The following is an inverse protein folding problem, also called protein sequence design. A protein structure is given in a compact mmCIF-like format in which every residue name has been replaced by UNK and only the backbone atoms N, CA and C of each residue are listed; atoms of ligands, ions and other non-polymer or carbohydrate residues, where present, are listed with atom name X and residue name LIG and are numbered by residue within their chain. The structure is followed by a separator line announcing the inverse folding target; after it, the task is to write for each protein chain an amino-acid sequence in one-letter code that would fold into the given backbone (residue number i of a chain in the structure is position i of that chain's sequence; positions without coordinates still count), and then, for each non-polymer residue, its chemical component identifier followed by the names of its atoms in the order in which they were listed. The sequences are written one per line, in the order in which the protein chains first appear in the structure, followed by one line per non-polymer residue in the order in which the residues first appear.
data_IF_691984608919
#
_entry.id   IF_691984608919
#
_cell.length_a   1.000
_cell.length_b   1.000
_cell.length_c   1.000
_cell.angle_alpha   90.00
_cell.angle_beta   90.00
_cell.angle_gamma   90.00
#
_symmetry.space_group_name_H-M   'P 1'
#
loop_
_entity.id
_entity.type
_entity.pdbx_description
1 polymer ?
#
# COMPACT_ATOMS: atom_id res chain seq x y z
N UNK A 1 -9.12 7.74 1.62
CA UNK A 1 -10.04 7.06 2.34
C UNK A 1 -9.37 6.66 3.71
N UNK A 2 -9.95 6.65 4.82
CA UNK A 2 -10.32 6.11 5.67
C UNK A 2 -10.11 4.87 6.33
N UNK A 3 -9.78 3.96 6.75
CA UNK A 3 -9.72 2.54 7.58
C UNK A 3 -10.78 2.66 8.98
N UNK A 4 -11.74 2.65 8.74
CA UNK A 4 -12.61 2.50 10.05
C UNK A 4 -12.30 1.50 11.05
N UNK A 5 -12.61 1.58 12.33
CA UNK A 5 -12.41 0.26 13.11
C UNK A 5 -13.61 -0.66 13.25
N UNK A 6 -13.01 -1.90 12.91
CA UNK A 6 -14.00 -2.38 12.83
C UNK A 6 -13.87 -4.33 14.06
N UNK A 7 -14.81 -5.02 14.37
CA UNK A 7 -14.56 -5.93 14.84
C UNK A 7 -15.69 -6.66 13.91
N UNK A 8 -15.09 -8.31 14.18
CA UNK A 8 -15.89 -9.23 13.54
C UNK A 8 -16.02 -10.27 14.56
N UNK A 9 -17.59 -10.64 14.83
CA UNK A 9 -17.83 -12.11 15.70
C UNK A 9 -18.62 -13.25 14.83
N UNK A 10 -18.70 -14.37 15.40
CA UNK A 10 -19.77 -15.41 14.53
C UNK A 10 -20.37 -16.08 15.27
N UNK A 11 -21.82 -16.12 14.69
CA UNK A 11 -22.55 -17.20 15.34
C UNK A 11 -22.68 -18.84 14.68
N UNK A 12 -23.00 -19.89 14.64
CA UNK A 12 -23.01 -20.99 13.86
C UNK A 12 -23.65 -20.79 12.58
N UNK A 13 -24.57 -19.94 12.54
CA UNK A 13 -25.17 -19.33 10.92
C UNK A 13 -24.89 -18.29 10.84
N UNK A 14 -23.90 -17.31 11.08
CA UNK A 14 -23.99 -15.91 10.87
C UNK A 14 -22.28 -15.30 10.91
N UNK A 15 -22.31 -14.58 10.13
CA UNK A 15 -20.67 -13.58 10.47
C UNK A 15 -21.32 -11.95 10.93
N UNK A 16 -20.60 -11.42 12.14
CA UNK A 16 -20.86 -10.45 12.43
C UNK A 16 -20.29 -9.51 12.16
N UNK A 17 -19.93 -8.36 11.36
CA UNK A 17 -19.59 -6.87 11.40
C UNK A 17 -20.20 -5.81 11.76
N UNK A 18 -19.46 -5.17 12.66
CA UNK A 18 -19.79 -4.57 13.49
C UNK A 18 -18.21 -3.09 13.07
N UNK A 19 -18.67 -2.01 12.47
CA UNK A 19 -17.74 -0.87 12.24
C UNK A 19 -18.22 0.28 12.78
N UNK A 20 -16.85 0.62 13.37
CA UNK A 20 -17.25 1.55 13.75
C UNK A 20 -16.79 3.33 13.20
N UNK A 21 -18.07 3.76 12.77
CA UNK A 21 -17.74 5.02 10.98
C UNK A 21 -18.59 6.27 11.80
N UNK A 22 -17.89 7.12 12.48
CA UNK A 22 -19.29 8.06 13.36
C UNK A 22 -19.03 9.25 12.42
N UNK A 23 -18.16 9.50 11.52
CA UNK A 23 -18.24 10.59 10.26
C UNK A 23 -18.73 9.56 9.31
N UNK A 24 -19.39 8.99 9.27
CA UNK A 24 -19.94 8.39 7.69
C UNK A 24 -20.90 8.91 7.72
N UNK A 25 -21.55 8.64 6.53
CA UNK A 25 -22.31 9.60 5.45
C UNK A 25 -23.47 8.17 5.50
N UNK A 26 -24.37 7.92 5.89
CA UNK A 26 -25.72 6.78 5.92
C UNK A 26 -26.25 6.85 5.04
N UNK A 27 -26.26 7.94 3.80
CA UNK A 27 -26.93 7.87 3.07
C UNK A 27 -26.37 7.54 2.27
N UNK A 28 -24.83 6.94 1.63
CA UNK A 28 -23.96 7.24 1.00
C UNK A 28 -23.13 5.63 1.40
N UNK A 29 -23.84 4.96 2.34
CA UNK A 29 -23.63 3.91 3.13
C UNK A 29 -24.54 2.40 2.12
N UNK A 30 -23.18 2.16 1.57
CA UNK A 30 -23.23 0.49 0.67
C UNK A 30 -22.08 -0.37 1.09
N UNK A 31 -22.58 -1.65 1.57
CA UNK A 31 -22.10 -3.04 1.94
C UNK A 31 -22.70 -4.03 0.49
N UNK A 32 -20.99 -4.72 0.13
CA UNK A 32 -20.80 -6.03 -1.05
C UNK A 32 -20.21 -7.12 -0.34
N UNK A 33 -21.33 -8.22 0.19
CA UNK A 33 -20.38 -9.64 -0.04
C UNK A 33 -20.23 -10.00 -1.34
N UNK A 34 -18.98 -10.84 -1.36
CA UNK A 34 -19.05 -11.31 -2.72
C UNK A 34 -18.26 -12.59 -2.21
N UNK A 35 -18.80 -13.80 -2.19
CA UNK A 35 -18.42 -15.00 -1.45
C UNK A 35 -17.30 -15.02 -0.72
N UNK A 36 -15.72 -15.27 -0.29
CA UNK A 36 -15.08 -14.72 0.47
C UNK A 36 -14.83 -12.83 0.60
N UNK A 37 -15.07 -12.35 0.04
CA UNK A 37 -15.23 -10.38 -0.24
C UNK A 37 -15.80 -10.13 0.02
N UNK A 38 -15.20 -8.79 1.47
CA UNK A 38 -16.30 -7.80 2.23
C UNK A 38 -16.01 -6.28 1.59
N UNK A 39 -17.25 -6.12 0.94
CA UNK A 39 -16.76 -4.36 0.52
C UNK A 39 -17.65 -3.04 1.44
N UNK A 40 -16.94 -2.73 1.98
CA UNK A 40 -17.88 -1.74 2.83
C UNK A 40 -17.37 -0.26 2.22
N UNK A 41 -18.18 0.56 1.59
CA UNK A 41 -18.08 2.02 1.59
C UNK A 41 -19.02 3.01 1.95
N UNK A 42 -18.46 4.13 2.90
CA UNK A 42 -19.34 4.93 3.13
C UNK A 42 -18.49 6.25 3.27
N UNK A 43 -18.18 7.15 2.79
CA UNK A 43 -17.36 8.51 2.69
C UNK A 43 -17.44 9.05 3.99
N UNK A 44 -16.33 9.41 4.41
CA UNK A 44 -14.91 8.92 4.25
C UNK A 44 -13.97 7.74 4.27
N UNK A 45 -14.77 6.74 4.75
CA UNK A 45 -13.82 5.34 5.14
C UNK A 45 -14.31 4.30 3.49
N UNK A 46 -13.67 3.24 3.74
CA UNK A 46 -13.52 2.43 3.21
C UNK A 46 -12.78 1.49 3.81
N UNK A 47 -13.43 0.46 3.70
CA UNK A 47 -12.94 -1.05 4.23
C UNK A 47 -13.31 -2.02 3.24
N UNK A 48 -12.24 -3.15 3.08
CA UNK A 48 -12.06 -4.32 2.42
C UNK A 48 -11.97 -5.44 2.96
N UNK A 49 -12.35 -6.55 3.03
CA UNK A 49 -12.21 -7.88 3.84
C UNK A 49 -12.07 -8.64 2.82
N UNK A 50 -11.02 -10.03 3.21
CA UNK A 50 -11.43 -10.93 3.01
C UNK A 50 -11.31 -11.97 3.93
N UNK A 51 -12.60 -12.94 4.18
CA UNK A 51 -12.85 -13.53 5.07
C UNK A 51 -12.29 -15.12 4.77
N UNK A 52 -12.21 -15.93 5.59
CA UNK A 52 -11.95 -17.26 5.40
C UNK A 52 -12.69 -18.66 5.32
N UNK A 53 -14.15 -17.91 5.57
CA UNK A 53 -14.93 -18.88 4.52
C UNK A 53 -16.55 -17.67 3.73
N UNK A 54 -16.67 -18.39 3.15
CA UNK A 54 -17.64 -17.96 2.29
C UNK A 54 -19.02 -17.06 2.86
N UNK A 55 -19.33 -16.76 2.70
CA UNK A 55 -20.64 -15.54 3.11
C UNK A 55 -21.30 -15.24 2.06
N UNK A 56 -22.93 -14.76 2.28
CA UNK A 56 -23.40 -14.03 1.47
C UNK A 56 -24.65 -13.43 1.97
N UNK A 57 -25.02 -12.10 1.36
CA UNK A 57 -25.70 -11.33 1.71
C UNK A 57 -27.04 -11.56 2.12
N UNK A 58 -27.72 -11.25 3.43
CA UNK A 58 -28.83 -11.94 3.77
C UNK A 58 -29.70 -11.08 3.15
N UNK A 59 -31.02 -11.74 2.98
CA UNK A 59 -32.16 -10.85 1.83
C UNK A 59 -32.95 -9.88 2.83
N UNK A 60 -33.20 -10.27 3.67
CA UNK A 60 -34.05 -9.93 4.51
C UNK A 60 -33.63 -8.28 5.50
N UNK A 61 -32.44 -8.30 6.15
CA UNK A 61 -32.32 -7.30 6.65
C UNK A 61 -30.82 -7.33 6.51
N UNK A 62 -29.92 -6.89 6.09
CA UNK A 62 -28.40 -6.85 5.86
C UNK A 62 -27.61 -5.80 7.23
N UNK A 63 -28.18 -5.06 7.97
CA UNK A 63 -27.53 -4.14 8.75
C UNK A 63 -28.05 -2.98 9.21
N UNK A 64 -28.08 -2.97 10.50
CA UNK A 64 -28.51 -1.50 11.46
C UNK A 64 -27.29 -0.54 12.14
N UNK A 65 -27.88 0.67 11.86
CA UNK A 65 -26.82 1.98 12.41
C UNK A 65 -27.19 2.07 13.94
N UNK A 66 -26.31 2.29 14.99
CA UNK A 66 -26.25 2.96 15.57
C UNK A 66 -25.87 4.49 15.67
N UNK A 67 -27.24 5.36 15.65
CA UNK A 67 -26.35 7.36 15.54
C UNK A 67 -25.62 7.08 17.13
N UNK A 68 -25.63 6.87 18.12
CA UNK A 68 -25.33 7.36 19.22
C UNK A 68 -23.54 7.03 19.31
N UNK A 69 -23.72 5.66 18.81
CA UNK A 69 -21.86 5.13 18.50
C UNK A 69 -21.58 5.34 17.43
N UNK A 70 -22.30 5.49 16.36
CA UNK A 70 -21.59 5.26 15.20
C UNK A 70 -20.83 4.10 14.86
N UNK A 71 -21.80 3.42 14.77
CA UNK A 71 -21.35 2.40 14.66
C UNK A 71 -22.68 0.96 13.40
N UNK A 72 -22.22 0.59 12.64
CA UNK A 72 -22.83 0.06 11.58
C UNK A 72 -23.17 -1.79 12.23
N UNK A 73 -23.65 -2.03 11.97
CA UNK A 73 -23.82 -3.36 12.55
C UNK A 73 -24.28 -4.18 10.85
N UNK A 74 -23.50 -5.14 10.68
CA UNK A 74 -23.96 -6.04 9.65
C UNK A 74 -23.68 -7.52 9.95
N UNK A 75 -25.08 -8.16 9.39
CA UNK A 75 -25.10 -9.76 9.50
C UNK A 75 -25.16 -10.39 8.10
N UNK A 76 -24.21 -10.96 7.90
CA UNK A 76 -23.86 -11.67 6.74
C UNK A 76 -23.81 -13.43 7.24
N UNK A 77 -24.78 -13.94 6.01
CA UNK A 77 -24.86 -15.33 6.42
C UNK A 77 -23.74 -16.48 5.89
N UNK A 78 -23.29 -17.28 6.48
CA UNK A 78 -22.36 -18.23 6.18
C UNK A 78 -23.13 -19.19 4.77
N UNK A 79 -22.37 -19.57 3.66
CA UNK A 79 -22.70 -20.34 2.60
C UNK A 79 -23.00 -21.63 3.26
N UNK A 80 -21.93 -22.25 4.47
CA UNK A 80 -21.93 -23.62 5.31
C UNK A 80 -22.64 -23.47 6.38
N UNK A 81 -23.46 -23.38 6.35
CA UNK A 81 -23.64 -23.82 8.05
C UNK A 81 -23.24 -24.31 9.15
N UNK A 82 -22.80 -23.71 10.46
CA UNK A 82 -21.92 -24.48 11.11
C UNK A 82 -20.21 -24.62 10.73
N UNK A 83 -20.12 -23.79 9.66
CA UNK A 83 -18.34 -23.39 9.34
C UNK A 83 -17.98 -22.57 10.65
N UNK A 84 -16.83 -22.99 11.22
CA UNK A 84 -16.03 -22.02 11.93
C UNK A 84 -15.18 -21.08 11.36
N UNK A 85 -15.01 -19.96 11.17
CA UNK A 85 -14.18 -19.22 10.71
C UNK A 85 -13.19 -18.83 12.06
N UNK A 86 -11.67 -19.27 11.25
CA UNK A 86 -10.41 -18.93 12.29
C UNK A 86 -10.14 -17.49 12.29
N UNK A 87 -9.55 -17.47 13.59
CA UNK A 87 -8.37 -16.23 13.36
C UNK A 87 -9.69 -14.43 13.66
N UNK A 88 -11.10 -14.69 14.01
CA UNK A 88 -11.64 -13.32 13.81
C UNK A 88 -10.91 -12.27 14.40
N UNK A 89 -10.24 -12.94 15.56
CA UNK A 89 -9.81 -11.65 16.66
C UNK A 89 -8.75 -11.22 15.88
N UNK A 90 -8.07 -11.89 14.83
CA UNK A 90 -7.07 -11.29 14.17
C UNK A 90 -7.57 -10.52 13.10
N UNK A 91 -8.37 -9.42 13.69
CA UNK A 91 -8.61 -8.98 12.19
C UNK A 91 -7.88 -8.23 11.05
N UNK A 92 -6.44 -8.18 11.57
CA UNK A 92 -5.28 -7.51 10.34
C UNK A 92 -4.86 -8.47 9.41
N UNK A 93 -5.46 -10.03 9.98
CA UNK A 93 -5.14 -10.99 8.65
C UNK A 93 -6.60 -11.18 7.53
N UNK A 94 -7.43 -10.36 7.79
CA UNK A 94 -8.49 -9.88 7.13
C UNK A 94 -8.48 -8.71 6.00
N UNK A 95 -7.47 -7.94 6.50
CA UNK A 95 -7.24 -6.70 5.75
C UNK A 95 -6.46 -6.84 4.77
N UNK A 96 -6.65 -6.38 3.76
CA UNK A 96 -5.67 -6.41 2.00
C UNK A 96 -4.28 -6.20 2.62
N UNK A 97 -3.03 -6.70 2.67
CA UNK A 97 -2.27 -7.04 2.66
C UNK A 97 -1.57 -5.57 2.35
N UNK A 98 -1.37 -4.45 3.09
CA UNK A 98 -0.41 -3.41 2.24
C UNK A 98 0.73 -3.99 1.38
N UNK A 99 0.60 -3.36 0.62
CA UNK A 99 1.71 -3.91 -0.61
C UNK A 99 3.04 -4.36 0.54
N UNK A 100 3.72 -5.35 0.29
CA UNK A 100 5.11 -5.68 0.80
C UNK A 100 5.73 -4.81 -0.13
N UNK A 101 6.35 -3.69 0.31
CA UNK A 101 7.25 -2.99 0.45
C UNK A 101 8.80 -3.86 0.08
N UNK A 102 8.77 -4.58 -1.48
CA UNK A 102 10.08 -5.59 -1.55
C UNK A 102 11.17 -4.19 -1.60
N UNK A 103 11.56 -3.72 -0.50
CA UNK A 103 12.97 -3.05 -0.59
C UNK A 103 14.23 -3.81 -1.04
N UNK A 104 14.38 -3.26 -2.41
CA UNK A 104 15.30 -4.22 -2.96
C UNK A 104 16.56 -3.43 -2.36
N UNK A 105 17.48 -4.16 -2.10
CA UNK A 105 18.55 -3.59 -1.70
C UNK A 105 19.64 -3.12 -1.93
N UNK A 106 19.75 -1.88 -1.98
CA UNK A 106 20.13 -0.78 -2.57
C UNK A 106 21.67 -1.12 -2.99
N UNK A 107 22.44 -2.04 -2.06
CA UNK A 107 23.81 -2.20 -1.90
C UNK A 107 23.70 -3.62 -2.50
N UNK A 108 24.52 -3.87 -4.11
CA UNK A 108 24.46 -5.02 -4.61
C UNK A 108 26.75 -5.03 -4.74
N UNK A 109 26.73 -6.29 -3.74
CA UNK A 109 27.92 -6.85 -4.03
C UNK A 109 28.19 -6.86 -5.15
N UNK A 110 29.64 -6.59 -6.27
CA UNK A 110 30.13 -7.03 -7.26
C UNK A 110 30.68 -7.58 -7.22
N UNK A 111 30.24 -9.13 -6.33
CA UNK A 111 30.98 -10.28 -7.19
C UNK A 111 30.78 -11.01 -8.60
N UNK A 112 31.49 -10.93 -9.30
CA UNK A 112 31.98 -11.94 -10.23
C UNK A 112 31.77 -12.99 -9.71
N UNK A 113 30.53 -13.46 -10.64
CA UNK A 113 29.62 -15.15 -10.63
C UNK A 113 28.68 -15.88 -9.52
N UNK A 114 27.62 -15.70 -8.89
CA UNK A 114 26.71 -17.00 -8.62
C UNK A 114 25.54 -17.03 -9.02
N UNK A 115 24.86 -17.72 -9.47
CA UNK A 115 23.42 -17.95 -10.08
C UNK A 115 22.51 -17.90 -8.58
N UNK A 116 21.69 -17.40 -8.32
CA UNK A 116 20.82 -16.82 -7.02
C UNK A 116 19.61 -17.32 -7.59
N UNK A 117 19.28 -18.69 -7.81
CA UNK A 117 18.11 -19.79 -7.83
C UNK A 117 17.35 -19.09 -6.39
N UNK A 118 16.79 -18.22 -6.51
CA UNK A 118 15.47 -17.48 -5.46
C UNK A 118 14.23 -18.37 -6.18
N UNK A 119 13.90 -19.37 -6.08
CA UNK A 119 12.42 -19.77 -5.88
C UNK A 119 11.81 -19.34 -4.71
N UNK A 120 10.64 -18.93 -5.24
CA UNK A 120 9.44 -19.03 -4.34
C UNK A 120 8.10 -18.28 -4.55
N UNK A 121 7.33 -19.34 -4.92
CA UNK A 121 6.10 -19.00 -4.75
C UNK A 121 5.38 -18.23 -6.26
N UNK A 122 4.62 -19.26 -6.86
CA UNK A 122 3.59 -19.47 -8.41
C UNK A 122 2.08 -19.13 -7.69
N UNK A 123 1.76 -18.95 -6.22
CA UNK A 123 0.63 -18.88 -6.36
C UNK A 123 0.13 -16.89 -5.86
N UNK A 124 0.55 -16.34 -6.14
CA UNK A 124 0.02 -14.97 -6.49
C UNK A 124 -0.25 -14.35 -6.78
N UNK A 125 -0.39 -14.63 -8.04
CA UNK A 125 -0.95 -13.84 -9.99
C UNK A 125 -2.33 -13.61 -10.00
N UNK A 126 -3.13 -13.96 -9.57
CA UNK A 126 -4.65 -14.04 -9.83
C UNK A 126 -5.02 -12.89 -8.62
N UNK A 127 -4.58 -12.54 -7.68
CA UNK A 127 -4.49 -11.12 -6.99
C UNK A 127 -4.49 -10.23 -7.26
N UNK A 128 -3.31 -10.05 -8.21
CA UNK A 128 -2.91 -8.49 -8.58
C UNK A 128 -3.71 -7.58 -9.43
N UNK A 129 -4.93 -8.63 -10.05
CA UNK A 129 -5.34 -8.18 -11.11
C UNK A 129 -5.90 -6.61 -11.09
N UNK A 130 -6.42 -6.43 -9.70
CA UNK A 130 -7.17 -5.29 -9.47
C UNK A 130 -6.01 -4.24 -8.65
N UNK A 131 -4.77 -4.34 -8.51
CA UNK A 131 -4.18 -3.45 -7.89
C UNK A 131 -3.23 -2.98 -8.81
N UNK A 132 -3.63 -1.74 -10.24
CA UNK A 132 -2.05 -1.23 -11.03
C UNK A 132 -1.47 -1.14 -10.08
N UNK A 133 -0.28 -2.32 -10.64
CA UNK A 133 1.02 -1.90 -10.22
C UNK A 133 1.68 -0.24 -10.96
N UNK A 134 1.79 0.47 -10.01
CA UNK A 134 2.32 2.16 -10.84
C UNK A 134 4.08 1.43 -11.07
N UNK A 135 3.96 1.35 -12.33
CA UNK A 135 4.95 0.26 -13.11
C UNK A 135 6.20 2.30 -13.28
N UNK A 136 6.86 2.10 -12.12
CA UNK A 136 8.23 3.06 -12.87
C UNK A 136 8.58 3.01 -14.25
N UNK A 137 8.10 4.29 -15.15
CA UNK A 137 9.08 3.93 -16.50
C UNK A 137 10.11 3.36 -16.31
N UNK A 138 10.53 2.50 -17.08
CA UNK A 138 12.18 1.97 -17.42
C UNK A 138 12.99 2.63 -17.83
N UNK A 139 14.27 2.71 -16.91
CA UNK A 139 15.26 3.78 -16.69
C UNK A 139 15.62 3.99 -18.63
N UNK A 140 15.77 4.46 -19.24
CA UNK A 140 16.91 4.95 -20.47
C UNK A 140 17.96 5.10 -20.03
N UNK A 141 18.99 4.53 -20.58
CA UNK A 141 20.62 4.74 -20.52
C UNK A 141 20.63 6.33 -20.33
N UNK A 142 20.96 6.87 -18.86
CA UNK A 142 21.11 7.86 -18.90
C UNK A 142 22.45 9.26 -19.77
N UNK A 143 21.68 9.22 -20.32
CA UNK A 143 23.16 10.81 -20.97
C UNK A 143 23.70 11.84 -19.68
N UNK A 144 22.74 11.94 -18.84
CA UNK A 144 23.02 13.37 -18.13
C UNK A 144 23.76 12.77 -16.72
N UNK A 145 25.06 13.77 -16.03
CA UNK A 145 25.46 13.46 -15.21
C UNK A 145 24.66 13.38 -13.70
N UNK A 146 24.32 12.11 -13.10
CA UNK A 146 23.17 11.71 -12.29
C UNK A 146 24.12 12.33 -10.79
N UNK A 147 23.54 12.41 -9.54
CA UNK A 147 23.65 12.86 -8.16
C UNK A 147 23.03 11.78 -7.37
N UNK A 148 23.77 12.09 -5.91
CA UNK A 148 23.41 11.34 -4.80
C UNK A 148 24.20 10.03 -4.62
N UNK A 149 23.60 9.23 -3.94
CA UNK A 149 24.15 7.87 -3.48
C UNK A 149 24.57 7.31 -5.08
N UNK A 150 25.82 6.77 -5.49
CA UNK A 150 26.72 6.10 -6.28
C UNK A 150 25.99 6.89 -7.61
N UNK A 151 25.63 8.32 -7.28
CA UNK A 151 25.38 9.13 -8.87
C UNK A 151 23.96 8.17 -9.65
N UNK A 152 23.11 7.51 -8.59
CA UNK A 152 21.73 7.14 -9.56
C UNK A 152 20.95 7.51 -9.30
N UNK A 153 20.48 9.06 -8.99
CA UNK A 153 19.57 9.92 -9.07
C UNK A 153 19.85 11.31 -10.36
N UNK A 154 18.17 11.01 -10.56
CA UNK A 154 18.51 11.82 -12.07
C UNK A 154 17.35 12.73 -12.22
N UNK A 155 16.85 13.51 -12.80
CA UNK A 155 15.28 13.97 -12.81
C UNK A 155 14.72 15.00 -11.92
N UNK A 156 15.10 14.94 -11.41
CA UNK A 156 14.59 15.97 -9.67
C UNK A 156 15.49 17.28 -9.39
N UNK A 157 16.56 17.44 -9.88
CA UNK A 157 17.43 18.37 -9.49
C UNK A 157 16.95 19.86 -9.67
N UNK A 158 16.31 19.89 -10.51
CA UNK A 158 15.39 21.82 -10.24
C UNK A 158 14.46 21.32 -9.00
N UNK A 159 13.76 20.98 -8.81
CA UNK A 159 12.54 20.82 -7.70
C UNK A 159 13.41 20.82 -6.42
N UNK A 160 14.30 19.39 -6.63
CA UNK A 160 15.44 20.07 -4.93
C UNK A 160 16.41 21.13 -4.61
N UNK A 161 16.18 21.70 -5.96
CA UNK A 161 16.89 23.68 -5.79
C UNK A 161 16.16 23.95 -5.49
N UNK A 162 14.69 24.34 -5.79
CA UNK A 162 13.75 25.28 -5.23
C UNK A 162 13.44 24.82 -3.68
N UNK A 163 13.52 23.69 -3.40
CA UNK A 163 13.36 23.35 -2.04
C UNK A 163 14.37 23.48 -1.45
N UNK A 164 15.72 24.01 -1.61
CA UNK A 164 17.13 23.63 -0.83
C UNK A 164 17.97 24.27 -1.28
N UNK A 165 17.64 25.81 -2.08
CA UNK A 165 18.71 26.62 -2.59
C UNK A 165 19.94 27.05 -1.33
N UNK A 166 19.66 27.26 0.03
CA UNK A 166 20.37 27.70 0.88
C UNK A 166 21.59 26.55 1.01
N UNK A 167 20.98 25.56 0.91
CA UNK A 167 21.88 24.51 0.91
C UNK A 167 22.95 23.46 0.03
N UNK A 168 22.22 23.76 -1.13
CA UNK A 168 23.14 23.27 -2.39
C UNK A 168 23.71 24.34 -3.02
N UNK A 169 24.94 23.90 -2.80
CA UNK A 169 26.18 25.40 -3.22
C UNK A 169 26.27 24.79 -5.09
N UNK A 170 25.61 23.86 -5.60
CA UNK A 170 25.88 23.25 -6.68
C UNK A 170 24.62 23.78 -7.80
N UNK A 171 24.40 24.83 -8.33
CA UNK A 171 23.34 25.43 -9.19
C UNK A 171 22.38 24.95 -9.62
N UNK A 172 23.58 23.58 -10.48
CA UNK A 172 23.24 22.87 -11.60
C UNK A 172 23.63 21.27 -11.16
N UNK A 173 22.64 20.43 -10.94
CA UNK A 173 23.16 19.37 -10.90
C UNK A 173 22.56 18.49 -11.34
N UNK A 174 22.46 18.93 -13.13
CA UNK A 174 22.59 17.78 -14.32
C UNK A 174 22.87 18.37 -15.37
N UNK A 175 23.48 19.58 -15.37
CA UNK A 175 24.02 20.23 -16.07
C UNK A 175 25.99 19.81 -16.50
N UNK A 176 26.13 19.76 -14.90
CA UNK A 176 27.58 20.14 -14.52
C UNK A 176 28.18 18.27 -14.52
N UNK A 177 29.22 18.04 -15.00
CA UNK A 177 30.26 17.05 -15.65
C UNK A 177 30.90 16.98 -14.23
N UNK A 178 30.68 15.32 -13.79
CA UNK A 178 31.62 14.95 -12.43
C UNK A 178 32.95 15.42 -12.54
N UNK A 179 33.76 15.36 -13.68
CA UNK A 179 35.22 16.68 -13.61
C UNK A 179 35.25 17.51 -13.33
N UNK A 180 34.13 18.39 -13.32
CA UNK A 180 34.37 19.79 -13.23
C UNK A 180 33.62 19.83 -12.00
N UNK A 181 32.54 19.66 -10.87
CA UNK A 181 32.07 19.14 -9.61
C UNK A 181 33.30 18.76 -9.00
N UNK A 182 34.29 17.79 -9.12
CA UNK A 182 35.76 17.54 -8.39
C UNK A 182 36.43 18.30 -8.62
N UNK A 183 36.79 19.01 -9.46
CA UNK A 183 37.81 20.46 -9.79
C UNK A 183 37.03 21.60 -8.70
N UNK A 184 35.88 21.62 -9.07
CA UNK A 184 35.49 23.07 -7.69
C UNK A 184 35.72 22.51 -6.30
N UNK A 185 35.17 21.53 -6.60
CA UNK A 185 35.72 20.45 -4.80
C UNK A 185 37.39 20.81 -4.61
N UNK A 186 37.91 20.16 -5.36
CA UNK A 186 39.49 20.68 -5.13
C UNK A 186 39.96 22.37 -5.16
N UNK A 187 39.29 23.00 -5.62
CA UNK A 187 40.08 24.55 -5.44
C UNK A 187 39.12 25.24 -4.19
N UNK A 188 37.74 24.30 -3.85
CA UNK A 188 37.16 25.16 -2.49
C UNK A 188 38.16 24.65 -1.68
N UNK A 189 38.54 23.22 -1.66
CA UNK A 189 39.47 22.61 -0.58
C UNK A 189 40.67 23.04 -0.13
N UNK A 190 41.16 23.88 -1.44
CA UNK A 190 43.11 25.25 -1.50
C UNK A 190 42.60 26.14 -0.92
N UNK A 191 41.00 26.54 -1.00
CA UNK A 191 41.10 28.15 -0.91
C UNK A 191 40.61 28.27 0.56
N UNK A 192 40.59 26.99 1.42
CA UNK A 192 39.94 26.74 3.22
C UNK A 192 41.34 26.44 3.91
#
# INVERSE_FOLDING_TARGET
MLTPNFELKQTDRHVILEIKAPLANIARTELVADDFNVFFSSPPYYLRLKLPGQVRESLTESGTYDVDGGIFTFRLEKVIEGQDFEDLDLIGKFLFAHKKYQARPKIEVLDDVLPSSNSESEDEDEEQFWIAQQTVPAESPLTTPGYGFANKITGNGEALREEFYEIIELMDLEGTPVAERRLRREREELAR
#
